data_IF_805253823122
#
_entry.id   IF_805253823122
#
_cell.length_a   1.000
_cell.length_b   1.000
_cell.length_c   1.000
_cell.angle_alpha   90.00
_cell.angle_beta   90.00
_cell.angle_gamma   90.00
#
_symmetry.space_group_name_H-M   'P 1'
#
loop_
_entity.id
_entity.type
_entity.pdbx_description
1 polymer ?
#
# COMPACT_ATOMS: atom_id res chain seq x y z
N UNK A 1 -3.14 12.24 17.03
CA UNK A 1 -2.94 12.59 15.43
C UNK A 1 -3.58 11.56 14.20
N UNK A 2 -4.64 12.31 13.23
CA UNK A 2 -4.36 11.13 12.37
C UNK A 2 -3.54 10.82 11.79
N UNK A 3 -3.14 9.41 10.88
CA UNK A 3 -2.50 9.64 10.21
C UNK A 3 -2.94 9.26 9.09
N UNK A 4 -1.99 10.50 7.99
CA UNK A 4 -2.34 10.58 6.95
C UNK A 4 -1.64 10.10 5.79
N UNK A 5 -1.82 9.56 4.99
CA UNK A 5 -0.89 9.19 3.62
C UNK A 5 0.31 10.70 3.27
N UNK A 6 -0.05 11.55 3.95
CA UNK A 6 0.68 12.88 3.50
C UNK A 6 1.75 13.14 4.19
N UNK A 7 1.54 12.54 5.85
CA UNK A 7 2.30 12.56 6.84
C UNK A 7 3.33 11.56 7.13
N UNK A 8 3.25 10.70 6.32
CA UNK A 8 4.80 9.24 6.16
C UNK A 8 5.55 9.58 5.63
N UNK A 9 6.51 9.36 5.85
CA UNK A 9 7.99 8.81 4.60
C UNK A 9 7.78 8.03 4.03
N UNK A 10 7.83 7.80 2.76
CA UNK A 10 8.04 6.86 1.72
C UNK A 10 9.31 6.21 1.61
N UNK A 11 9.90 5.03 1.95
CA UNK A 11 11.42 4.98 1.62
C UNK A 11 11.40 3.69 0.10
N UNK A 12 12.62 4.10 -0.68
CA UNK A 12 12.65 3.04 -1.72
C UNK A 12 11.35 3.74 -2.78
N UNK A 13 11.06 2.62 -3.79
CA UNK A 13 9.54 2.49 -4.68
C UNK A 13 8.82 2.15 -3.73
N UNK A 14 8.30 2.23 -2.49
CA UNK A 14 7.18 2.43 -1.46
C UNK A 14 6.51 3.15 -1.98
N UNK A 15 6.34 4.25 -2.46
CA UNK A 15 4.76 5.31 -3.17
C UNK A 15 4.44 4.99 -4.18
N UNK A 16 5.70 4.46 -5.00
CA UNK A 16 5.36 3.89 -6.65
C UNK A 16 4.54 2.87 -6.18
N UNK A 17 4.89 1.78 -5.52
CA UNK A 17 4.12 0.39 -5.39
C UNK A 17 2.83 0.84 -5.02
N UNK A 18 2.75 1.14 -3.97
CA UNK A 18 1.35 1.70 -3.46
C UNK A 18 0.36 2.32 -4.49
N UNK A 19 0.73 2.98 -4.89
CA UNK A 19 0.23 3.43 -6.69
C UNK A 19 -0.05 2.67 -7.16
N UNK A 20 0.64 2.04 -7.66
CA UNK A 20 0.32 0.76 -8.56
C UNK A 20 -1.07 -0.30 -8.26
N UNK A 21 -1.29 -0.44 -7.30
CA UNK A 21 -1.96 -1.14 -6.20
C UNK A 21 -3.45 -0.60 -6.08
N UNK A 22 -3.24 0.84 -5.98
CA UNK A 22 -4.32 1.82 -6.33
C UNK A 22 -4.94 2.26 -7.78
N UNK A 23 -4.31 1.45 -8.29
CA UNK A 23 -4.40 1.83 -10.16
C UNK A 23 -5.14 0.77 -10.50
N UNK A 24 -4.52 -0.74 -9.64
CA UNK A 24 -5.43 -1.82 -9.90
C UNK A 24 -7.01 -1.91 -9.34
N UNK A 25 -7.20 -1.15 -8.60
CA UNK A 25 -8.97 -1.16 -7.62
C UNK A 25 -9.13 0.17 -8.60
N UNK A 26 -10.80 -0.96 -8.42
CA UNK A 26 -12.02 0.21 -9.39
C UNK A 26 -12.24 1.29 -9.16
N UNK A 27 -12.40 2.67 -9.43
CA UNK A 27 -11.98 3.90 -8.66
C UNK A 27 -12.83 3.94 -7.59
N UNK A 28 -14.36 3.37 -7.65
CA UNK A 28 -15.08 3.56 -6.90
C UNK A 28 -14.69 2.74 -4.74
N UNK A 29 -13.68 1.89 -5.31
CA UNK A 29 -12.89 1.63 -4.13
C UNK A 29 -11.85 2.33 -3.44
N UNK A 30 -11.54 3.33 -4.29
CA UNK A 30 -9.87 3.93 -4.46
C UNK A 30 -10.29 4.50 -3.21
N UNK A 31 -11.09 5.69 -2.60
CA UNK A 31 -10.86 6.31 -1.58
C UNK A 31 -11.10 5.19 0.02
N UNK A 32 -11.86 4.22 -0.28
CA UNK A 32 -12.01 3.10 0.84
C UNK A 32 -10.62 2.61 0.90
N UNK A 33 -9.81 2.25 0.24
CA UNK A 33 -8.76 1.71 0.17
C UNK A 33 -7.70 2.67 0.76
N UNK A 34 -7.49 3.79 0.38
CA UNK A 34 -7.19 4.85 1.31
C UNK A 34 -7.04 5.06 3.27
N UNK A 35 -8.41 5.05 2.93
CA UNK A 35 -8.70 5.45 4.56
C UNK A 35 -8.21 4.49 4.82
N UNK A 36 -8.92 2.94 4.95
CA UNK A 36 -7.93 1.83 5.47
C UNK A 36 -6.84 2.07 5.71
N UNK A 37 -6.14 2.05 5.13
CA UNK A 37 -4.56 2.68 5.27
C UNK A 37 -3.70 3.16 5.75
N UNK A 38 -4.72 4.47 5.90
CA UNK A 38 -4.37 5.85 7.00
C UNK A 38 -5.26 5.20 8.08
N UNK A 39 -6.07 4.21 8.34
CA UNK A 39 -6.42 3.81 9.79
C UNK A 39 -5.31 3.00 10.23
N UNK A 40 -4.94 2.40 9.00
CA UNK A 40 -4.19 1.34 9.47
C UNK A 40 -2.66 2.10 10.37
N UNK A 41 -2.09 3.11 9.35
CA UNK A 41 -1.11 3.90 9.65
C UNK A 41 -1.01 4.06 11.35
N UNK A 42 -2.21 4.91 11.17
CA UNK A 42 -3.20 5.80 12.58
C UNK A 42 -2.44 5.26 13.88
N UNK A 43 -3.22 3.64 13.37
CA UNK A 43 -3.24 2.17 14.76
C UNK A 43 -2.17 2.09 14.91
N UNK A 44 -1.29 1.80 14.03
CA UNK A 44 0.70 0.98 14.21
C UNK A 44 1.16 2.25 14.65
N UNK A 45 0.99 3.94 14.47
CA UNK A 45 2.07 4.91 14.51
C UNK A 45 3.25 4.59 13.75
N UNK A 46 2.65 4.12 12.65
CA UNK A 46 3.59 4.06 11.77
C UNK A 46 4.30 5.24 10.66
N UNK A 47 5.18 5.85 10.55
CA UNK A 47 5.78 7.19 10.17
C UNK A 47 6.82 6.72 8.95
N UNK A 48 7.09 5.76 9.29
CA UNK A 48 7.97 5.45 7.68
C UNK A 48 7.55 4.13 6.43
N UNK A 49 7.41 4.39 5.91
CA UNK A 49 6.45 3.14 4.84
C UNK A 49 7.62 2.82 3.76
N UNK A 50 7.58 1.34 3.58
CA UNK A 50 8.79 0.58 3.11
C UNK A 50 8.08 0.32 1.97
N UNK A 51 9.17 -1.00 1.15
CA UNK A 51 8.21 -1.88 -0.27
C UNK A 51 7.80 -3.05 0.50
N UNK A 52 7.94 -3.38 1.78
CA UNK A 52 8.22 -4.74 2.57
C UNK A 52 7.09 -4.69 3.17
N UNK A 53 6.84 -3.44 3.63
CA UNK A 53 5.12 -3.09 4.68
C UNK A 53 4.19 -2.77 3.44
N UNK A 54 4.21 -2.53 2.67
CA UNK A 54 3.33 -2.13 1.25
C UNK A 54 2.98 -3.94 0.83
N UNK A 55 3.81 -4.88 0.40
CA UNK A 55 3.81 -5.72 -0.15
C UNK A 55 3.24 -6.72 1.13
N UNK A 56 3.33 -6.50 2.33
CA UNK A 56 2.51 -7.26 3.61
C UNK A 56 1.35 -7.25 3.53
N UNK A 57 1.32 -5.73 3.80
CA UNK A 57 -0.43 -5.13 3.81
C UNK A 57 -1.29 -5.75 2.30
N UNK A 58 -0.40 -5.77 1.21
CA UNK A 58 -1.22 -6.08 0.20
C UNK A 58 -1.62 -7.49 -0.12
N UNK A 59 -0.43 -8.77 1.02
CA UNK A 59 -0.61 -9.94 0.78
C UNK A 59 -1.62 -10.18 1.81
N UNK A 60 -1.92 -9.34 3.05
CA UNK A 60 -2.50 -9.65 3.98
C UNK A 60 -3.99 -9.22 3.46
N UNK A 61 -4.30 -8.41 2.62
CA UNK A 61 -6.02 -7.69 2.51
C UNK A 61 -6.49 -7.74 1.20
N UNK A 62 -5.69 -7.61 0.11
CA UNK A 62 -5.95 -8.13 -1.24
C UNK A 62 -6.77 -9.85 -1.80
N UNK A 63 -7.63 -9.54 -2.44
CA UNK A 63 -8.11 -10.31 -2.67
C UNK A 63 -7.35 -11.18 -3.49
N UNK A 64 -7.53 -12.53 -4.13
CA UNK A 64 -7.03 -13.63 -4.60
C UNK A 64 -6.41 -13.22 -5.99
N UNK A 65 -7.61 -12.73 -6.70
CA UNK A 65 -7.40 -12.23 -8.07
C UNK A 65 -6.62 -10.97 -8.34
N UNK A 66 -6.07 -10.03 -7.43
CA UNK A 66 -5.55 -8.97 -6.91
C UNK A 66 -4.08 -9.32 -7.01
N UNK A 67 -4.07 -10.33 -6.18
CA UNK A 67 -2.38 -11.48 -6.18
C UNK A 67 -2.54 -11.52 -7.63
N UNK A 68 -2.97 -12.57 -7.54
CA UNK A 68 -2.60 -13.07 -9.38
C UNK A 68 -1.69 -12.21 -10.22
N UNK A 69 -2.60 -11.03 -10.18
CA UNK A 69 -2.61 -10.00 -11.25
C UNK A 69 -1.14 -9.01 -10.92
N UNK A 70 -1.13 -8.90 -9.42
CA UNK A 70 0.13 -7.78 -9.28
C UNK A 70 0.99 -8.30 -8.81
N UNK A 71 1.01 -9.43 -7.96
CA UNK A 71 1.88 -9.76 -6.62
C UNK A 71 3.89 -9.95 -7.65
N UNK A 72 3.92 -10.36 -8.87
CA UNK A 72 4.63 -10.49 -9.81
C UNK A 72 5.54 -8.80 -9.77
N UNK A 73 4.75 -8.18 -10.27
CA UNK A 73 5.15 -6.60 -10.21
C UNK A 73 5.61 -6.18 -9.31
N UNK A 74 4.66 -6.01 -7.98
CA UNK A 74 5.01 -5.59 -6.81
C UNK A 74 6.59 -6.54 -5.92
N UNK A 75 6.69 -7.66 -6.53
CA UNK A 75 7.99 -7.92 -6.31
C UNK A 75 9.11 -7.28 -6.71
N UNK A 76 9.08 -7.37 -8.18
CA UNK A 76 9.62 -7.37 -8.98
C UNK A 76 10.24 -5.15 -8.59
N UNK A 77 9.73 -4.73 -8.05
CA UNK A 77 9.57 -3.24 -7.71
C UNK A 77 10.59 -3.38 -6.63
N UNK A 78 10.62 -4.03 -5.62
CA UNK A 78 11.44 -4.24 -4.39
C UNK A 78 13.17 -3.48 -5.08
N UNK A 79 13.85 -2.79 -4.03
CA UNK A 79 15.24 -1.99 -4.75
C UNK A 79 15.92 -2.67 -3.45
N UNK A 80 15.70 -3.34 -2.21
CA UNK A 80 16.14 -3.84 -0.98
C UNK A 80 15.69 -5.16 -0.83
#
# INVERSE_FOLDING_TARGET
MMGSLDNVTWKGNSQKMFNTILDAVPSIFKSTVKREVEAWLSKNNVNEITEELVLQAFKEKAPKPMWNKLIGQLEAMKTE
#
